data_IF_581741985103
#
_entry.id   IF_581741985103
#
_cell.length_a   1.000
_cell.length_b   1.000
_cell.length_c   1.000
_cell.angle_alpha   90.00
_cell.angle_beta   90.00
_cell.angle_gamma   90.00
#
_symmetry.space_group_name_H-M   'P 1'
#
loop_
_entity.id
_entity.type
_entity.pdbx_description
1 polymer ?
#
# COMPACT_ATOMS: atom_id res chain seq x y z
N UNK A 1 -0.91 8.02 25.40
CA UNK A 1 0.68 7.86 24.26
C UNK A 1 1.51 6.97 24.85
N UNK A 2 2.01 6.02 24.19
CA UNK A 2 2.75 4.96 24.01
C UNK A 2 3.87 5.14 23.96
N UNK A 3 5.09 5.22 24.72
CA UNK A 3 6.18 5.66 24.53
C UNK A 3 6.81 4.72 24.30
N UNK A 4 7.95 3.57 23.74
CA UNK A 4 8.52 2.83 23.32
C UNK A 4 10.00 3.57 23.62
N UNK A 5 10.69 2.91 24.86
CA UNK A 5 11.72 3.12 25.09
C UNK A 5 12.54 1.66 24.99
N UNK A 6 13.59 1.77 24.05
CA UNK A 6 14.81 1.10 23.42
C UNK A 6 15.94 1.59 23.71
N UNK A 7 16.76 0.74 23.75
CA UNK A 7 18.39 1.12 23.68
C UNK A 7 19.15 1.87 22.57
N UNK A 8 17.72 2.21 21.58
CA UNK A 8 18.01 2.70 20.24
C UNK A 8 18.96 2.20 19.14
N UNK A 9 19.94 1.98 18.57
CA UNK A 9 21.34 2.46 17.61
C UNK A 9 22.35 2.29 18.06
N UNK A 10 23.43 1.96 17.85
CA UNK A 10 24.65 2.19 17.91
C UNK A 10 25.86 0.92 17.96
N UNK A 11 26.75 0.61 18.15
CA UNK A 11 27.53 -0.36 18.47
C UNK A 11 27.52 -0.84 20.07
N UNK A 12 27.05 -0.33 21.03
CA UNK A 12 26.80 -0.79 22.62
C UNK A 12 25.12 -1.58 22.77
N UNK A 13 24.36 -1.45 21.96
CA UNK A 13 23.12 -2.04 21.52
C UNK A 13 23.16 -3.19 21.00
N UNK A 14 23.65 -3.26 20.03
CA UNK A 14 24.33 -4.04 18.77
C UNK A 14 24.98 -5.34 19.98
N UNK A 15 26.54 -4.95 20.14
CA UNK A 15 26.92 -5.63 20.95
C UNK A 15 25.57 -6.41 21.81
N UNK A 16 25.55 -5.37 22.97
CA UNK A 16 24.61 -6.39 23.81
C UNK A 16 23.69 -7.52 23.16
N UNK A 17 23.06 -7.17 21.86
CA UNK A 17 21.98 -8.25 21.37
C UNK A 17 22.95 -9.41 21.17
N UNK A 18 23.83 -9.01 20.30
CA UNK A 18 24.63 -10.33 19.35
C UNK A 18 25.32 -11.01 20.90
N UNK A 19 25.90 -10.43 21.81
CA UNK A 19 26.12 -11.43 22.94
C UNK A 19 25.40 -11.92 23.56
N UNK A 20 23.99 -11.75 24.08
CA UNK A 20 22.56 -11.91 24.50
C UNK A 20 22.31 -13.47 23.68
N UNK A 21 22.32 -13.77 22.43
CA UNK A 21 22.11 -14.38 21.24
C UNK A 21 23.01 -15.89 21.43
N UNK A 22 24.51 -15.14 21.49
CA UNK A 22 25.38 -15.75 21.38
C UNK A 22 25.50 -17.00 23.38
N UNK A 23 25.00 -16.47 23.94
CA UNK A 23 24.99 -17.15 25.46
C UNK A 23 23.51 -18.13 25.38
N UNK A 24 22.26 -17.14 24.93
CA UNK A 24 21.06 -18.01 25.07
C UNK A 24 21.62 -19.50 24.12
N UNK A 25 21.97 -19.36 22.60
CA UNK A 25 22.57 -20.53 22.11
C UNK A 25 23.55 -21.41 22.92
N UNK A 26 24.54 -21.01 23.28
CA UNK A 26 25.47 -21.20 23.77
C UNK A 26 24.95 -22.37 25.40
N UNK A 27 23.78 -21.70 25.73
CA UNK A 27 22.95 -22.77 27.28
C UNK A 27 22.31 -24.20 26.28
N UNK A 28 21.90 -23.72 24.85
CA UNK A 28 21.25 -24.66 24.18
C UNK A 28 19.84 -24.43 24.82
N UNK A 29 19.58 -23.21 24.41
CA UNK A 29 17.83 -22.46 24.32
C UNK A 29 18.02 -21.95 23.48
N UNK A 30 16.34 -21.93 22.39
CA UNK A 30 16.21 -22.12 21.42
C UNK A 30 14.98 -21.51 21.68
N UNK A 31 14.93 -19.72 21.88
CA UNK A 31 13.44 -19.26 22.13
C UNK A 31 12.73 -19.40 20.69
N UNK A 32 11.71 -19.57 21.40
CA UNK A 32 10.55 -19.54 20.01
C UNK A 32 10.79 -18.12 19.32
N UNK A 33 10.57 -17.83 18.58
CA UNK A 33 10.67 -15.98 17.93
C UNK A 33 9.29 -15.39 18.40
N UNK A 34 8.06 -16.04 18.26
CA UNK A 34 6.78 -15.52 18.91
C UNK A 34 6.33 -16.28 19.89
N UNK A 35 7.72 -17.17 20.73
CA UNK A 35 6.71 -17.76 22.08
C UNK A 35 6.03 -18.70 21.73
N UNK A 36 5.94 -19.10 20.59
CA UNK A 36 5.01 -20.55 20.11
C UNK A 36 6.23 -21.30 19.12
N UNK A 37 6.29 -22.89 19.27
CA UNK A 37 6.75 -23.53 18.41
C UNK A 37 6.41 -23.29 16.76
N UNK A 38 7.41 -23.25 15.57
CA UNK A 38 7.10 -23.20 14.24
C UNK A 38 5.73 -23.79 13.76
N UNK A 39 5.47 -25.11 14.40
CA UNK A 39 4.44 -25.67 13.93
C UNK A 39 3.22 -24.96 14.40
N UNK A 40 3.17 -24.34 15.58
CA UNK A 40 1.77 -23.85 15.93
C UNK A 40 1.50 -22.48 15.25
N UNK A 41 2.34 -21.95 14.80
CA UNK A 41 2.50 -20.79 13.22
C UNK A 41 1.61 -20.80 12.37
N UNK A 42 0.49 -20.68 12.78
CA UNK A 42 -0.15 -20.51 11.66
C UNK A 42 -0.29 -19.32 10.70
N UNK A 43 -0.18 -19.10 9.43
CA UNK A 43 -0.16 -17.87 8.53
C UNK A 43 -2.13 -17.77 8.26
N UNK A 44 -2.42 -17.19 9.58
CA UNK A 44 -3.82 -16.26 9.20
C UNK A 44 -3.44 -15.02 8.83
N UNK A 45 -3.15 -14.97 7.82
CA UNK A 45 -2.73 -13.35 7.13
C UNK A 45 -4.69 -13.34 6.53
N UNK A 46 -5.26 -12.32 7.47
CA UNK A 46 -6.78 -12.63 6.79
C UNK A 46 -6.32 -11.11 6.10
N UNK A 47 -6.54 -11.19 4.67
CA UNK A 47 -5.87 -10.18 3.75
C UNK A 47 -6.60 -8.82 4.19
N UNK A 48 -7.64 -9.25 5.05
CA UNK A 48 -8.81 -7.28 5.03
C UNK A 48 -9.46 -7.36 3.83
N UNK A 49 -9.75 -8.85 3.19
CA UNK A 49 -10.66 -8.71 2.13
C UNK A 49 -12.21 -8.18 2.07
N UNK A 50 -12.23 -8.37 3.39
CA UNK A 50 -13.99 -8.17 3.99
C UNK A 50 -14.03 -6.75 4.20
N UNK A 51 -13.32 -5.95 4.94
CA UNK A 51 -13.45 -4.84 5.14
C UNK A 51 -13.31 -3.58 3.64
N UNK A 52 -14.07 -2.34 3.54
CA UNK A 52 -14.06 -1.54 2.76
C UNK A 52 -13.09 -0.47 3.56
N UNK A 53 -12.37 -0.02 2.20
CA UNK A 53 -11.61 1.20 2.63
C UNK A 53 -11.33 2.59 1.73
N UNK A 54 -11.01 3.38 1.88
CA UNK A 54 -10.44 4.81 0.78
C UNK A 54 -9.57 4.21 0.54
N UNK A 55 -9.59 5.00 -1.01
CA UNK A 55 -8.04 4.42 -1.80
C UNK A 55 -7.49 5.79 -2.25
N UNK A 56 -6.03 5.64 -2.44
CA UNK A 56 -5.38 6.68 -2.88
C UNK A 56 -4.71 6.81 -4.36
N UNK A 57 -5.25 7.33 -5.55
CA UNK A 57 -4.41 6.60 -6.99
C UNK A 57 -3.95 7.82 -7.53
N UNK A 58 -2.49 7.46 -8.02
CA UNK A 58 -1.73 8.10 -8.70
C UNK A 58 -1.31 8.08 -10.07
N UNK A 59 -2.06 7.86 -10.88
CA UNK A 59 -1.44 8.31 -12.50
C UNK A 59 -1.51 9.38 -13.23
N UNK A 60 -0.36 8.95 -14.22
CA UNK A 60 0.27 9.40 -14.98
C UNK A 60 -0.32 10.09 -16.42
N UNK A 61 -0.69 10.86 -16.44
CA UNK A 61 -1.72 10.72 -18.05
C UNK A 61 -1.32 12.09 -18.90
N UNK A 62 -1.17 12.14 -19.94
CA UNK A 62 -0.80 13.45 -21.20
C UNK A 62 -2.27 14.29 -20.99
N UNK A 63 -1.60 15.34 -20.56
CA UNK A 63 -2.45 16.80 -20.18
C UNK A 63 -3.26 17.26 -21.99
N UNK A 64 -4.26 16.13 -21.88
CA UNK A 64 -4.75 16.00 -23.02
C UNK A 64 -6.76 16.16 -23.06
N UNK A 65 -7.36 17.12 -23.96
CA UNK A 65 -9.04 16.88 -23.67
C UNK A 65 -9.15 15.54 -23.97
N UNK A 66 -10.05 14.99 -22.85
CA UNK A 66 -11.01 13.76 -22.65
C UNK A 66 -10.35 12.75 -21.78
N UNK A 67 -9.05 12.89 -21.74
CA UNK A 67 -8.02 11.53 -21.07
C UNK A 67 -8.60 11.35 -19.31
N UNK A 68 -9.07 12.70 -19.07
CA UNK A 68 -9.83 12.59 -17.59
C UNK A 68 -11.27 12.21 -17.80
N UNK A 69 -11.67 12.24 -19.00
CA UNK A 69 -13.45 10.82 -18.87
C UNK A 69 -12.85 9.76 -18.94
N UNK A 70 -11.90 9.73 -19.81
CA UNK A 70 -11.58 7.94 -19.88
C UNK A 70 -11.08 7.21 -18.47
N UNK A 71 -10.39 8.38 -17.86
CA UNK A 71 -10.54 7.32 -16.45
C UNK A 71 -11.24 7.47 -15.39
N UNK A 72 -12.33 8.61 -15.41
CA UNK A 72 -13.69 8.69 -14.77
C UNK A 72 -14.36 7.48 -15.05
N UNK A 73 -14.83 7.46 -16.56
CA UNK A 73 -15.67 6.25 -17.02
C UNK A 73 -14.85 4.87 -16.31
N UNK A 74 -13.79 4.40 -15.90
CA UNK A 74 -13.62 3.31 -15.71
C UNK A 74 -13.79 3.64 -13.86
N UNK A 75 -14.28 4.47 -13.19
CA UNK A 75 -14.26 4.46 -11.95
C UNK A 75 -16.17 4.14 -12.12
N UNK A 76 -16.43 4.71 -13.15
CA UNK A 76 -17.82 4.61 -13.08
C UNK A 76 -18.46 3.41 -13.27
N UNK A 77 -17.72 2.50 -14.20
CA UNK A 77 -18.23 1.32 -14.82
C UNK A 77 -17.91 0.63 -13.49
N UNK A 78 -18.22 0.58 -12.36
CA UNK A 78 -17.31 -0.52 -11.39
C UNK A 78 -18.16 0.38 -10.37
N UNK A 79 -19.11 1.72 -10.25
CA UNK A 79 -19.40 2.02 -9.38
C UNK A 79 -18.92 2.92 -7.97
N UNK A 80 -17.45 3.10 -8.69
CA UNK A 80 -16.10 3.53 -7.40
C UNK A 80 -16.12 5.01 -7.76
N UNK A 81 -17.24 5.96 -6.18
CA UNK A 81 -17.28 6.99 -6.53
C UNK A 81 -16.13 7.80 -6.49
N UNK A 82 -15.63 8.76 -6.77
CA UNK A 82 -14.37 9.50 -6.37
C UNK A 82 -14.86 10.87 -5.38
N UNK A 83 -13.56 10.82 -4.42
CA UNK A 83 -13.78 11.68 -3.49
C UNK A 83 -13.24 13.10 -3.58
N UNK A 84 -12.00 12.96 -3.99
CA UNK A 84 -11.47 14.40 -4.72
C UNK A 84 -10.52 14.16 -5.75
N UNK A 85 -10.29 14.29 -6.90
CA UNK A 85 -9.69 14.56 -7.82
C UNK A 85 -8.67 16.12 -8.05
N UNK A 86 -7.43 15.28 -8.12
CA UNK A 86 -6.71 17.15 -7.80
C UNK A 86 -5.32 16.43 -9.25
N UNK A 87 -5.38 17.41 -9.81
CA UNK A 87 -4.33 17.93 -11.56
C UNK A 87 -3.51 18.65 -10.93
N UNK A 88 -2.62 18.95 -10.90
CA UNK A 88 -1.47 20.02 -10.58
C UNK A 88 -0.81 20.37 -11.66
N UNK A 89 -0.78 21.85 -12.35
CA UNK A 89 0.18 22.03 -13.45
C UNK A 89 -1.04 22.02 -15.09
N UNK A 90 -0.66 22.30 -15.90
CA UNK A 90 -1.09 22.44 -16.97
C UNK A 90 -0.19 22.42 -18.35
N UNK A 91 0.60 21.45 -19.09
CA UNK A 91 1.12 21.56 -19.84
C UNK A 91 1.03 20.61 -20.78
N UNK A 92 0.24 21.34 -21.96
CA UNK A 92 -0.72 20.64 -23.09
C UNK A 92 0.50 19.67 -23.54
N UNK A 93 -0.44 18.36 -23.82
CA UNK A 93 0.46 17.05 -24.50
C UNK A 93 1.66 16.87 -23.20
N UNK A 94 2.11 16.72 -22.54
CA UNK A 94 3.02 16.59 -21.54
C UNK A 94 2.45 15.52 -20.55
N UNK A 95 3.35 14.62 -19.67
CA UNK A 95 3.03 13.96 -19.08
C UNK A 95 2.65 14.64 -17.60
N UNK A 96 1.61 14.42 -16.74
CA UNK A 96 1.17 15.12 -16.02
C UNK A 96 0.40 14.36 -14.70
N UNK A 97 0.70 14.15 -13.49
CA UNK A 97 0.58 13.31 -12.29
C UNK A 97 -1.14 14.03 -12.11
N UNK A 98 -1.75 13.01 -12.15
CA UNK A 98 -3.36 12.76 -11.71
C UNK A 98 -3.57 12.05 -10.19
N UNK A 99 -3.74 12.63 -9.38
CA UNK A 99 -4.11 12.06 -8.12
C UNK A 99 -5.65 11.95 -7.82
N UNK A 100 -6.49 10.54 -7.36
CA UNK A 100 -7.42 10.56 -7.31
C UNK A 100 -8.14 9.79 -5.79
N UNK A 101 -8.89 10.76 -5.11
CA UNK A 101 -9.19 9.88 -3.30
C UNK A 101 -10.62 8.85 -3.89
N UNK A 102 -10.58 8.19 -3.19
CA UNK A 102 -12.11 7.39 -3.44
C UNK A 102 -12.71 7.22 -2.22
N UNK A 103 -13.86 7.56 -2.16
CA UNK A 103 -14.90 6.76 -1.25
C UNK A 103 -14.76 5.49 -0.89
N UNK A 104 -15.18 4.82 0.27
CA UNK A 104 -14.89 3.48 0.86
C UNK A 104 -15.55 2.73 -0.32
N UNK A 105 -14.53 1.03 -0.64
CA UNK A 105 -14.93 0.34 -1.41
C UNK A 105 -14.36 -1.10 -1.13
N UNK A 106 -14.85 -2.33 -1.52
CA UNK A 106 -14.34 -3.34 -1.76
C UNK A 106 -13.10 -3.68 -2.10
N UNK A 107 -12.06 -4.88 -1.60
CA UNK A 107 -10.95 -5.54 -2.56
C UNK A 107 -11.29 -5.26 -3.86
N UNK A 108 -12.22 -6.28 -4.16
CA UNK A 108 -12.81 -6.71 -5.48
C UNK A 108 -12.94 -6.11 -6.63
N UNK A 109 -13.67 -5.19 -6.14
CA UNK A 109 -14.37 -3.46 -6.80
C UNK A 109 -12.62 -2.99 -7.23
N UNK A 110 -12.15 -3.06 -6.31
CA UNK A 110 -10.87 -2.15 -6.42
C UNK A 110 -9.62 -3.20 -7.57
N UNK A 111 -9.67 -4.34 -7.41
CA UNK A 111 -8.40 -4.57 -8.13
C UNK A 111 -9.44 -4.93 -9.52
N UNK A 112 -10.80 -4.74 -9.77
CA UNK A 112 -11.02 -4.71 -11.34
C UNK A 112 -11.10 -3.86 -11.99
N UNK A 113 -11.00 -2.26 -11.33
CA UNK A 113 -10.33 -0.49 -11.60
C UNK A 113 -9.10 -1.01 -11.64
N UNK A 114 -8.08 -1.83 -10.73
CA UNK A 114 -6.98 -1.61 -11.50
C UNK A 114 -6.29 -1.55 -12.38
N UNK A 115 -7.20 -3.57 -13.14
CA UNK A 115 -6.96 -4.14 -14.15
C UNK A 115 -7.20 -3.26 -15.26
N UNK A 116 -8.71 -2.79 -15.10
CA UNK A 116 -8.99 -1.94 -16.44
C UNK A 116 -8.03 -0.70 -16.23
N UNK A 117 -7.70 0.05 -15.70
CA UNK A 117 -6.72 1.03 -15.59
C UNK A 117 -5.39 0.61 -15.94
N UNK A 118 -4.99 -0.18 -15.83
CA UNK A 118 -3.52 -0.72 -16.43
C UNK A 118 -3.87 -1.08 -18.32
N UNK A 119 -4.66 -1.44 -18.13
CA UNK A 119 -4.96 -1.61 -19.76
C UNK A 119 -5.79 -0.48 -20.59
N UNK A 120 -5.83 0.54 -19.88
CA UNK A 120 -6.17 1.73 -20.68
C UNK A 120 -4.74 2.54 -21.07
N UNK A 121 -5.40 2.68 -22.78
CA UNK A 121 -4.62 3.81 -23.40
C UNK A 121 -4.19 5.24 -22.83
N UNK A 122 -5.11 5.73 -21.98
CA UNK A 122 -4.69 6.79 -20.95
C UNK A 122 -3.81 6.97 -20.54
N UNK A 123 -3.10 6.07 -19.97
CA UNK A 123 -2.33 5.88 -18.66
C UNK A 123 -1.11 5.64 -19.58
N UNK A 124 -0.11 6.37 -18.86
CA UNK A 124 1.63 6.43 -19.74
C UNK A 124 2.44 5.41 -18.80
N UNK A 125 1.84 5.05 -17.17
CA UNK A 125 2.43 3.96 -16.80
C UNK A 125 1.44 3.51 -15.98
N UNK A 126 1.84 2.24 -14.83
CA UNK A 126 1.04 1.41 -14.07
C UNK A 126 0.56 2.55 -12.92
N UNK A 127 -0.63 2.62 -12.72
CA UNK A 127 -1.60 2.91 -11.83
C UNK A 127 -0.08 2.58 -10.29
N UNK A 128 -0.40 3.84 -9.47
CA UNK A 128 0.01 3.32 -8.28
C UNK A 128 -1.48 3.47 -7.39
N UNK A 129 -1.27 2.54 -6.47
CA UNK A 129 -2.77 2.69 -5.79
C UNK A 129 -2.23 2.20 -3.71
N UNK A 130 -2.78 3.16 -3.35
CA UNK A 130 -2.62 3.16 -1.83
C UNK A 130 -3.84 3.20 -0.91
N UNK A 131 -3.61 2.15 0.08
CA UNK A 131 -4.94 2.06 1.10
C UNK A 131 -4.90 3.09 1.88
N UNK A 132 -6.03 3.98 2.32
CA UNK A 132 -5.98 5.29 3.35
C UNK A 132 -6.47 4.71 4.62
N UNK A 133 -6.25 4.70 5.63
CA UNK A 133 -6.36 4.08 6.72
C UNK A 133 -6.43 5.14 7.99
#
# INVERSE_FOLDING_TARGET
MCIRDSYGAGAEPTATAVLSDIITVAQGKCPYVFGLSTNELSLNVDAGEKENYRYYFRLNVIDKSGVLAGVTEIFRKYSLSIESLIQRGRNPNEEVPVIITTHETDYNTLQSVMEDLSKSKELLNKPVCMKII
#
